data_IF_284651791565
#
_entry.id   IF_284651791565
#
_cell.length_a   1.000
_cell.length_b   1.000
_cell.length_c   1.000
_cell.angle_alpha   90.00
_cell.angle_beta   90.00
_cell.angle_gamma   90.00
#
_symmetry.space_group_name_H-M   'P 1'
#
loop_
_entity.id
_entity.type
_entity.pdbx_description
1 polymer ?
#
# COMPACT_ATOMS: atom_id res chain seq x y z
N UNK A 1 72.97 -27.67 -0.41
CA UNK A 1 72.06 -27.51 -1.03
C UNK A 1 70.55 -27.96 -0.38
N UNK A 2 69.76 -27.00 -0.21
CA UNK A 2 68.95 -26.80 0.79
C UNK A 2 67.72 -27.30 0.28
N UNK A 3 66.81 -28.08 0.47
CA UNK A 3 65.83 -28.19 0.00
C UNK A 3 64.18 -27.56 0.75
N UNK A 4 63.33 -26.85 0.61
CA UNK A 4 62.56 -26.25 1.01
C UNK A 4 61.43 -27.10 0.89
N UNK A 5 60.87 -27.74 1.92
CA UNK A 5 60.10 -28.46 1.86
C UNK A 5 58.37 -27.91 2.44
N UNK A 6 57.65 -27.47 1.10
CA UNK A 6 56.25 -26.70 1.03
C UNK A 6 55.38 -27.36 1.72
N UNK A 7 54.90 -26.79 3.50
CA UNK A 7 53.57 -27.48 4.09
C UNK A 7 52.53 -26.89 3.62
N UNK A 8 51.64 -27.66 3.07
CA UNK A 8 50.24 -27.35 2.29
C UNK A 8 49.15 -27.49 3.85
N UNK A 9 48.90 -25.94 4.47
CA UNK A 9 49.01 -25.78 5.50
C UNK A 9 46.78 -25.83 5.18
N UNK A 10 46.09 -27.22 5.58
CA UNK A 10 44.71 -27.53 5.45
C UNK A 10 44.21 -26.50 6.04
N UNK A 11 43.11 -26.35 5.75
CA UNK A 11 42.23 -25.42 6.45
C UNK A 11 41.28 -25.69 7.08
N UNK A 12 42.02 -25.27 8.63
CA UNK A 12 40.64 -25.65 9.68
C UNK A 12 39.02 -25.90 9.72
N UNK A 13 38.38 -26.82 10.10
CA UNK A 13 37.58 -27.50 10.09
C UNK A 13 36.53 -26.19 10.52
N UNK A 14 37.30 -25.30 11.69
CA UNK A 14 36.34 -24.67 12.44
C UNK A 14 36.06 -23.16 11.96
N UNK A 15 36.87 -22.81 11.09
CA UNK A 15 37.00 -21.83 9.62
C UNK A 15 35.80 -21.85 8.51
N UNK A 16 35.43 -23.40 8.24
CA UNK A 16 34.48 -23.81 7.41
C UNK A 16 32.93 -23.79 7.65
N UNK A 17 32.71 -23.94 8.89
CA UNK A 17 31.63 -23.83 9.74
C UNK A 17 30.73 -22.63 9.40
N UNK A 18 31.42 -21.64 9.74
CA UNK A 18 30.73 -20.69 9.73
C UNK A 18 30.37 -19.88 8.65
N UNK A 19 30.91 -20.71 7.38
CA UNK A 19 30.99 -20.27 5.88
C UNK A 19 29.83 -21.11 5.56
N UNK A 20 29.75 -22.09 5.72
CA UNK A 20 28.78 -23.03 5.01
C UNK A 20 27.50 -22.59 5.65
N UNK A 21 27.63 -22.47 7.08
CA UNK A 21 26.13 -22.03 8.25
C UNK A 21 25.57 -20.67 7.53
N UNK A 22 26.67 -19.74 7.07
CA UNK A 22 25.73 -18.33 6.38
C UNK A 22 25.02 -18.43 5.24
N UNK A 23 25.63 -19.62 4.21
CA UNK A 23 24.92 -19.51 3.31
C UNK A 23 23.89 -20.21 3.18
N UNK A 24 23.53 -21.19 4.23
CA UNK A 24 22.40 -21.70 4.42
C UNK A 24 20.91 -20.98 4.61
N UNK A 25 21.56 -19.61 5.18
CA UNK A 25 20.10 -18.94 5.42
C UNK A 25 20.16 -17.95 4.38
N UNK A 26 21.34 -17.99 2.87
CA UNK A 26 20.77 -16.89 1.96
C UNK A 26 19.33 -17.36 1.13
N UNK A 27 18.76 -18.46 1.34
CA UNK A 27 17.20 -18.53 0.38
C UNK A 27 16.10 -17.62 1.64
N UNK A 28 16.43 -17.83 3.02
CA UNK A 28 15.61 -17.36 4.05
C UNK A 28 15.78 -15.71 4.16
N UNK A 29 17.34 -15.12 3.82
CA UNK A 29 17.20 -13.32 2.98
C UNK A 29 16.52 -12.69 1.72
N UNK A 30 15.53 -13.72 1.86
CA UNK A 30 14.28 -13.29 0.41
C UNK A 30 13.86 -12.03 1.11
N UNK A 31 14.01 -10.82 0.33
CA UNK A 31 13.56 -9.83 0.52
C UNK A 31 11.89 -9.25 -0.10
N UNK A 32 11.34 -9.70 0.74
CA UNK A 32 9.95 -9.48 0.09
C UNK A 32 9.58 -8.36 -0.08
N UNK A 33 10.14 -8.34 -1.36
CA UNK A 33 9.25 -7.25 -2.28
C UNK A 33 7.53 -7.78 -1.83
N UNK A 34 6.91 -6.81 -1.14
CA UNK A 34 5.74 -7.03 -0.87
C UNK A 34 5.33 -5.86 -2.22
N UNK A 35 5.06 -6.59 -3.14
CA UNK A 35 4.19 -5.42 -4.09
C UNK A 35 2.97 -5.10 -3.06
N UNK A 36 3.58 -4.23 -2.48
CA UNK A 36 2.47 -2.78 -2.16
C UNK A 36 2.06 -2.89 -3.93
N UNK A 37 0.90 -3.50 -4.18
CA UNK A 37 -0.42 -2.79 -4.97
C UNK A 37 -0.29 -1.40 -4.36
N UNK A 38 0.53 -0.64 -4.78
CA UNK A 38 0.65 0.84 -5.21
C UNK A 38 -0.82 0.55 -6.18
N UNK A 39 -1.95 -0.16 -6.00
CA UNK A 39 -3.19 0.74 -6.14
C UNK A 39 -2.43 1.99 -6.10
N UNK A 40 -2.11 3.19 -7.32
CA UNK A 40 -2.06 3.85 -7.32
C UNK A 40 -3.33 4.93 -6.65
N UNK A 41 -3.43 4.77 -5.73
CA UNK A 41 -3.73 6.71 -5.04
C UNK A 41 -2.73 7.43 -5.65
N UNK A 42 -3.13 7.37 -6.94
CA UNK A 42 -3.79 9.05 -7.07
C UNK A 42 -5.13 8.92 -6.04
N UNK A 43 -4.75 9.79 -4.98
CA UNK A 43 -5.21 10.39 -4.05
C UNK A 43 -6.32 10.72 -4.74
N UNK A 44 -7.23 10.01 -5.18
CA UNK A 44 -8.71 10.15 -6.23
C UNK A 44 -9.23 10.77 -5.08
N UNK A 45 -9.11 12.20 -4.72
CA UNK A 45 -9.64 12.51 -3.39
C UNK A 45 -11.40 12.63 -3.45
N UNK A 46 -11.81 11.41 -2.17
CA UNK A 46 -12.88 11.37 -2.17
C UNK A 46 -12.93 12.30 -1.16
N UNK A 47 -14.75 12.65 -1.06
CA UNK A 47 -15.56 13.15 -0.02
C UNK A 47 -16.53 12.42 0.35
N UNK A 48 -17.10 12.07 1.31
CA UNK A 48 -18.43 11.72 1.75
C UNK A 48 -19.53 12.35 1.68
N UNK A 49 -20.12 12.21 1.06
CA UNK A 49 -21.90 12.50 0.80
C UNK A 49 -22.85 12.01 1.78
N UNK A 50 -24.03 12.40 1.50
CA UNK A 50 -25.33 11.97 2.12
C UNK A 50 -25.94 11.93 1.43
N UNK A 51 -26.25 10.39 0.84
CA UNK A 51 -27.80 10.17 0.17
C UNK A 51 -29.30 10.54 0.77
N UNK A 52 -30.21 10.44 -0.28
CA UNK A 52 -31.74 10.96 0.41
C UNK A 52 -32.10 10.08 1.50
N UNK A 53 -31.81 8.92 1.35
CA UNK A 53 -31.88 7.72 2.76
C UNK A 53 -30.98 8.17 3.59
N UNK A 54 -30.46 9.14 3.49
CA UNK A 54 -29.60 9.23 5.01
C UNK A 54 -28.59 8.61 4.92
N UNK A 55 -28.35 7.68 4.54
CA UNK A 55 -26.54 6.90 4.24
C UNK A 55 -25.88 7.37 3.86
N UNK A 56 -24.69 7.46 4.08
CA UNK A 56 -23.18 7.75 3.32
C UNK A 56 -23.06 7.24 2.37
N UNK A 57 -22.40 8.51 1.30
CA UNK A 57 -21.31 7.80 -0.37
C UNK A 57 -20.24 8.07 -0.33
N UNK A 58 -19.25 7.57 -1.05
CA UNK A 58 -17.79 8.04 -1.39
C UNK A 58 -18.29 8.24 -2.70
N UNK A 59 -18.14 9.26 -2.95
CA UNK A 59 -17.86 10.50 -4.11
C UNK A 59 -16.10 10.93 -4.64
N UNK A 60 -15.92 10.48 -5.69
CA UNK A 60 -14.66 11.08 -6.68
C UNK A 60 -14.24 12.86 -6.85
N UNK A 61 -13.84 13.79 -5.54
CA UNK A 61 -13.70 15.19 -6.20
C UNK A 61 -13.41 15.31 -7.48
N UNK A 62 -13.35 14.66 -8.64
CA UNK A 62 -13.12 15.13 -9.39
C UNK A 62 -14.46 14.99 -10.44
N UNK A 63 -15.45 14.39 -9.55
CA UNK A 63 -16.78 14.52 -10.25
C UNK A 63 -17.63 15.27 -9.78
N UNK A 64 -17.66 15.71 -8.19
CA UNK A 64 -17.82 16.43 -7.85
C UNK A 64 -17.80 17.54 -7.99
N UNK A 65 -16.58 18.57 -8.82
CA UNK A 65 -15.87 19.30 -9.22
C UNK A 65 -16.83 20.01 -10.29
N UNK A 66 -16.86 18.63 -11.07
CA UNK A 66 -17.67 18.48 -12.64
C UNK A 66 -19.59 18.78 -12.33
N UNK A 67 -19.89 18.43 -10.85
CA UNK A 67 -21.33 19.04 -11.27
C UNK A 67 -21.70 19.90 -11.62
N UNK A 68 -23.47 19.93 -11.36
CA UNK A 68 -23.79 21.18 -11.81
C UNK A 68 -24.63 21.48 -10.18
N UNK A 69 -23.73 23.06 -9.85
CA UNK A 69 -25.14 23.09 -8.51
C UNK A 69 -26.33 23.60 -8.69
N UNK A 70 -27.88 23.04 -8.59
CA UNK A 70 -28.40 23.53 -8.49
C UNK A 70 -29.12 24.55 -8.12
N UNK A 71 -28.96 24.82 -6.42
CA UNK A 71 -29.60 25.59 -5.48
C UNK A 71 -28.43 25.70 -4.69
N UNK A 72 -28.00 26.66 -4.38
CA UNK A 72 -27.13 27.05 -2.81
C UNK A 72 -28.00 27.65 -2.05
N UNK A 73 -29.09 28.32 -1.75
CA UNK A 73 -30.28 28.89 -0.97
C UNK A 73 -31.43 27.94 -0.76
N UNK A 74 -31.13 26.51 -0.69
CA UNK A 74 -31.91 25.73 -0.60
C UNK A 74 -33.02 25.56 0.32
N UNK A 75 -34.12 26.04 0.72
CA UNK A 75 -35.10 25.85 2.68
C UNK A 75 -35.11 24.32 2.78
N UNK A 76 -34.99 23.91 3.91
CA UNK A 76 -35.23 22.60 4.20
C UNK A 76 -36.92 22.00 3.70
N UNK A 77 -37.25 22.59 4.05
CA UNK A 77 -39.05 22.14 3.24
C UNK A 77 -38.81 21.88 1.95
N UNK A 78 -37.99 23.26 1.02
CA UNK A 78 -37.80 22.44 -0.07
C UNK A 78 -36.63 21.13 -0.20
N UNK A 79 -35.72 21.12 0.21
CA UNK A 79 -34.64 20.16 0.57
C UNK A 79 -35.70 19.05 0.43
N UNK A 80 -36.61 18.92 1.32
CA UNK A 80 -37.54 17.60 2.12
C UNK A 80 -37.68 16.79 1.00
N UNK A 81 -38.71 17.91 0.27
CA UNK A 81 -39.42 17.50 -1.56
C UNK A 81 -38.45 16.92 -2.12
N UNK A 82 -37.59 17.75 -2.49
CA UNK A 82 -36.68 17.34 -3.37
C UNK A 82 -36.17 15.62 -3.26
N UNK A 83 -35.85 15.22 -2.14
CA UNK A 83 -35.38 14.04 -1.61
C UNK A 83 -36.51 13.45 -1.14
N UNK A 84 -37.77 13.75 -1.93
CA UNK A 84 -39.05 13.10 -1.92
C UNK A 84 -39.38 12.33 -0.53
N UNK A 85 -39.05 12.97 0.17
CA UNK A 85 -39.42 12.91 1.81
C UNK A 85 -40.40 14.15 2.16
N UNK A 86 -41.78 13.13 1.98
CA UNK A 86 -43.02 14.11 2.37
C UNK A 86 -43.42 14.20 3.84
N UNK A 87 -43.20 15.07 4.35
CA UNK A 87 -44.04 15.68 6.06
C UNK A 87 -44.81 15.34 5.78
#
# INVERSE_FOLDING_TARGET
>A
MAESQDKQKGVPRRKILPLLGSSLLIPFLGHSRQKEHKTEEREDLYETLLKPDGTTVRVKKSSLNKAKVVDKKMSNTSLLHWLGMKK
#
